data_IF_890854252794
#
_entry.id   IF_890854252794
#
_cell.length_a   1.000
_cell.length_b   1.000
_cell.length_c   1.000
_cell.angle_alpha   90.00
_cell.angle_beta   90.00
_cell.angle_gamma   90.00
#
_symmetry.space_group_name_H-M   'P 1'
#
loop_
_entity.id
_entity.type
_entity.pdbx_description
1 polymer ?
#
# COMPACT_ATOMS: atom_id res chain seq x y z
N UNK A 1 -3.94 -9.06 -5.31
CA UNK A 1 -4.70 -8.59 -4.26
C UNK A 1 -5.66 -9.38 -3.90
N UNK A 2 -5.61 -9.61 -2.60
CA UNK A 2 -6.29 -10.89 -1.85
C UNK A 2 -7.80 -10.53 -1.79
N UNK A 3 -8.21 -9.00 -2.17
CA UNK A 3 -9.90 -8.81 -2.86
C UNK A 3 -10.10 -9.87 -3.97
N UNK A 4 -9.18 -10.04 -5.02
CA UNK A 4 -9.25 -10.40 -6.09
C UNK A 4 -9.18 -9.24 -7.30
N UNK A 5 -9.11 -8.10 -6.61
CA UNK A 5 -9.15 -7.26 -7.58
C UNK A 5 -7.59 -7.33 -7.99
N UNK A 6 -7.96 -6.12 -9.76
CA UNK A 6 -6.50 -6.41 -10.34
C UNK A 6 -5.66 -4.99 -9.19
N UNK A 7 -4.28 -5.19 -9.62
CA UNK A 7 -3.12 -3.97 -8.74
C UNK A 7 -3.42 -3.16 -9.57
N UNK A 8 -3.10 -1.83 -8.42
CA UNK A 8 -3.12 -0.56 -9.07
C UNK A 8 -2.59 0.28 -7.92
N UNK A 9 -2.36 1.46 -8.79
CA UNK A 9 -1.63 2.65 -7.64
C UNK A 9 -2.68 2.70 -6.70
N UNK A 10 -2.17 3.13 -5.23
CA UNK A 10 -2.72 3.44 -4.16
C UNK A 10 -3.10 2.32 -3.82
N UNK A 11 -3.11 1.03 -4.53
CA UNK A 11 -3.24 -0.09 -3.36
C UNK A 11 -2.74 -0.65 -2.35
N UNK A 12 -2.88 -1.05 -0.97
CA UNK A 12 -1.84 -1.50 0.12
C UNK A 12 -2.42 -3.05 0.76
N UNK A 13 -1.14 -3.99 0.56
CA UNK A 13 -1.00 -4.95 1.48
C UNK A 13 -0.83 -4.60 2.63
N UNK A 14 -2.04 -5.51 3.53
CA UNK A 14 -2.59 -5.10 5.16
C UNK A 14 -3.00 -6.46 6.00
N UNK A 15 -2.64 -6.47 7.35
CA UNK A 15 -3.37 -7.26 8.15
C UNK A 15 -4.65 -7.80 7.32
N UNK A 16 -5.00 -9.65 7.42
CA UNK A 16 -6.33 -9.36 7.01
C UNK A 16 -7.42 -8.87 7.33
N UNK A 17 -7.52 -8.87 8.94
CA UNK A 17 -8.61 -7.88 9.60
C UNK A 17 -8.52 -6.59 8.91
N UNK A 18 -7.74 -5.93 8.57
CA UNK A 18 -7.70 -4.00 7.60
C UNK A 18 -8.15 -4.33 6.38
N UNK A 19 -8.80 -5.59 5.65
CA UNK A 19 -9.03 -5.28 4.34
C UNK A 19 -10.47 -4.24 4.42
N UNK A 20 -10.47 -3.13 3.14
CA UNK A 20 -11.45 -2.41 3.04
C UNK A 20 -10.83 -0.81 3.66
N UNK A 21 -10.36 -1.12 4.96
CA UNK A 21 -9.40 0.64 5.25
C UNK A 21 -8.72 1.02 4.58
N UNK A 22 -8.97 2.18 5.00
CA UNK A 22 -8.61 3.24 4.08
C UNK A 22 -7.80 4.07 4.97
N UNK A 23 -6.42 4.81 4.10
CA UNK A 23 -5.90 5.62 5.02
C UNK A 23 -4.77 6.35 3.88
N UNK A 24 -3.98 7.59 4.76
CA UNK A 24 -3.22 8.50 3.69
C UNK A 24 -1.64 8.27 4.86
N UNK A 25 -0.33 8.53 4.06
CA UNK A 25 0.40 8.86 4.79
C UNK A 25 1.14 9.71 4.95
N UNK A 26 1.66 10.71 6.16
CA UNK A 26 1.95 11.71 6.15
C UNK A 26 3.49 11.85 5.54
N UNK A 27 3.46 13.18 4.84
CA UNK A 27 4.58 13.11 3.99
C UNK A 27 4.31 12.45 3.24
N UNK A 28 3.79 11.85 2.15
CA UNK A 28 3.23 11.04 0.95
C UNK A 28 3.31 12.80 -0.03
N UNK A 29 4.41 12.51 -1.02
CA UNK A 29 4.57 13.97 -1.88
C UNK A 29 3.17 13.32 -3.06
N UNK A 30 2.68 12.20 -2.97
CA UNK A 30 1.51 11.56 -4.01
C UNK A 30 0.21 12.24 -3.47
N UNK A 31 0.17 12.37 -2.12
CA UNK A 31 -0.73 13.00 -1.04
C UNK A 31 -2.26 11.99 -1.53
N UNK A 32 -1.64 10.86 -1.92
CA UNK A 32 -2.63 9.55 -2.24
C UNK A 32 -3.61 8.98 -1.19
N UNK A 33 -4.83 8.03 -1.50
CA UNK A 33 -5.45 7.67 -0.32
C UNK A 33 -5.56 6.35 -0.86
N UNK A 34 -4.69 5.36 0.12
CA UNK A 34 -4.27 4.01 -0.26
C UNK A 34 -5.42 3.48 0.70
N UNK A 35 -6.00 2.26 -0.02
CA UNK A 35 -7.08 1.19 0.54
C UNK A 35 -6.28 -0.37 0.25
N UNK A 36 -6.80 -0.97 1.63
CA UNK A 36 -6.03 -2.23 1.67
C UNK A 36 -7.00 -2.85 1.12
N UNK A 37 -6.17 -3.75 0.37
CA UNK A 37 -7.26 -4.62 -1.15
C UNK A 37 -6.13 -5.78 -1.26
N UNK A 38 -5.13 -5.66 -0.29
CA UNK A 38 -3.93 -7.25 -0.67
C UNK A 38 -3.67 -7.70 1.01
N UNK A 39 -3.39 -8.46 1.25
CA UNK A 39 -2.38 -9.05 2.43
C UNK A 39 -1.09 -10.03 1.76
N UNK A 40 -0.36 -9.89 2.58
CA UNK A 40 1.45 -10.44 2.60
C UNK A 40 1.83 -10.98 3.67
N UNK A 41 1.80 -12.34 3.68
CA UNK A 41 2.70 -13.18 5.22
C UNK A 41 3.50 -12.62 5.78
N UNK A 42 3.93 -11.73 5.48
CA UNK A 42 4.57 -10.33 6.29
C UNK A 42 4.20 -9.39 6.47
N UNK A 43 3.10 -9.21 6.20
CA UNK A 43 2.20 -7.90 6.82
C UNK A 43 1.10 -7.78 7.73
N UNK A 44 1.71 -7.37 8.87
CA UNK A 44 0.78 -8.02 10.33
C UNK A 44 0.63 -6.91 10.93
N UNK A 45 -0.27 -7.03 11.68
CA UNK A 45 -0.79 -5.52 13.02
C UNK A 45 -0.85 -4.48 11.75
N UNK A 46 0.25 -3.13 12.19
CA UNK A 46 -0.16 -1.78 11.87
C UNK A 46 0.83 -1.78 10.27
N UNK A 47 1.70 -2.56 10.02
CA UNK A 47 2.22 -2.49 8.94
C UNK A 47 1.53 -2.92 7.45
N UNK A 48 2.10 -1.65 6.62
CA UNK A 48 1.40 -1.54 5.32
C UNK A 48 2.74 -1.34 4.31
N UNK A 49 2.50 -2.31 3.18
CA UNK A 49 3.09 -2.88 2.17
C UNK A 49 2.32 -1.94 0.98
N UNK A 50 3.03 -0.80 0.18
CA UNK A 50 2.33 0.04 -0.32
C UNK A 50 2.99 -0.73 -2.26
N UNK A 51 2.13 -0.67 -2.77
CA UNK A 51 2.08 -1.03 -4.53
C UNK A 51 2.68 -0.21 -5.10
N UNK A 52 3.76 -0.67 -5.85
CA UNK A 52 4.73 0.80 -6.88
C UNK A 52 4.40 -0.32 -7.95
N UNK A 53 4.33 0.29 -9.59
CA UNK A 53 4.11 -0.49 -10.57
C UNK A 53 5.73 -0.68 -11.07
N UNK A 54 6.81 0.28 -10.41
CA UNK A 54 8.17 -0.53 -10.34
C UNK A 54 8.72 0.05 -9.45
N UNK A 55 10.23 -0.60 -9.22
CA UNK A 55 11.16 -0.62 -8.08
C UNK A 55 11.55 0.77 -8.01
N UNK A 56 12.05 1.01 -9.43
CA UNK A 56 12.18 2.66 -9.53
C UNK A 56 11.83 3.74 -8.80
N UNK A 57 10.29 3.02 -9.21
CA UNK A 57 8.80 4.65 -8.30
C UNK A 57 9.04 4.49 -7.46
N UNK A 58 9.08 2.69 -6.79
CA UNK A 58 8.84 2.82 -5.04
C UNK A 58 10.27 3.60 -4.65
N UNK A 59 11.54 3.37 -5.22
CA UNK A 59 12.38 4.02 -4.42
C UNK A 59 12.77 5.62 -4.53
N UNK A 60 12.13 6.58 -5.67
CA UNK A 60 12.09 7.28 -6.11
C UNK A 60 11.03 8.16 -4.70
N UNK A 61 9.84 7.12 -4.50
CA UNK A 61 8.94 7.68 -3.59
C UNK A 61 9.72 7.89 -2.15
N UNK A 62 10.11 6.60 -1.98
CA UNK A 62 10.71 6.47 -0.47
C UNK A 62 11.91 7.70 -0.04
N UNK A 63 12.62 7.80 -1.36
CA UNK A 63 13.69 9.00 -1.05
C UNK A 63 13.45 10.43 -0.31
N UNK A 64 11.98 10.38 -1.24
CA UNK A 64 11.05 11.91 -1.10
C UNK A 64 10.56 11.58 0.37
N UNK A 65 10.00 10.33 0.87
CA UNK A 65 9.21 10.43 2.14
C UNK A 65 10.41 10.98 3.20
#
# INVERSE_FOLDING_TARGET
MANGERVHEGAAACAAGKLGERFRIEGDPTARTYTCTDTGGSVLGDHRDIWFASSDEGYAWWVEV
#
